data_IF_163980141796
#
_entry.id   IF_163980141796
#
_cell.length_a   1.000
_cell.length_b   1.000
_cell.length_c   1.000
_cell.angle_alpha   90.00
_cell.angle_beta   90.00
_cell.angle_gamma   90.00
#
_symmetry.space_group_name_H-M   'P 1'
#
loop_
_entity.id
_entity.type
_entity.pdbx_description
1 polymer ?
#
# COMPACT_ATOMS: atom_id res chain seq x y z
N UNK A 1 16.42 -32.76 -31.49
CA UNK A 1 15.17 -32.39 -32.04
C UNK A 1 15.09 -31.71 -30.24
N UNK A 2 14.89 -30.59 -30.06
CA UNK A 2 14.74 -29.94 -29.18
C UNK A 2 15.65 -29.81 -27.55
N UNK A 3 16.62 -28.73 -27.68
CA UNK A 3 15.90 -27.17 -27.26
C UNK A 3 16.07 -27.10 -25.57
N UNK A 4 16.80 -26.86 -24.62
CA UNK A 4 16.98 -25.16 -23.71
C UNK A 4 15.83 -25.63 -22.99
N UNK A 5 15.92 -24.73 -21.69
CA UNK A 5 17.08 -23.61 -21.21
C UNK A 5 16.65 -23.89 -19.46
N UNK A 6 17.58 -23.39 -18.88
CA UNK A 6 17.66 -22.48 -17.71
C UNK A 6 16.18 -22.36 -16.92
N UNK A 7 15.59 -22.52 -15.79
CA UNK A 7 15.26 -21.70 -14.60
C UNK A 7 14.86 -22.45 -13.35
N UNK A 8 16.08 -22.88 -12.84
CA UNK A 8 15.85 -22.61 -11.07
C UNK A 8 15.70 -21.13 -10.61
N UNK A 9 14.30 -21.22 -9.98
CA UNK A 9 13.58 -19.48 -9.65
C UNK A 9 14.05 -19.99 -8.14
N UNK A 10 15.23 -19.30 -7.58
CA UNK A 10 15.36 -18.81 -5.79
C UNK A 10 14.25 -18.50 -5.30
N UNK A 11 14.01 -19.52 -4.68
CA UNK A 11 13.29 -19.35 -2.76
C UNK A 11 13.26 -17.89 -2.41
N UNK A 12 13.17 -17.12 -2.35
CA UNK A 12 13.51 -15.45 -1.99
C UNK A 12 12.78 -15.51 -0.83
N UNK A 13 13.32 -15.95 0.75
CA UNK A 13 13.01 -15.43 1.73
C UNK A 13 13.03 -13.83 2.05
N UNK A 14 11.79 -13.34 1.93
CA UNK A 14 11.86 -11.73 1.98
C UNK A 14 12.29 -11.22 3.76
N UNK A 15 13.36 -10.43 3.04
CA UNK A 15 14.30 -10.35 4.38
C UNK A 15 13.26 -8.95 5.52
N UNK A 16 13.02 -9.34 6.50
CA UNK A 16 11.93 -8.85 7.58
C UNK A 16 13.03 -7.23 8.22
N UNK A 17 14.03 -7.01 7.77
CA UNK A 17 14.82 -5.71 7.57
C UNK A 17 15.67 -5.02 6.77
N UNK A 18 15.34 -4.78 5.53
CA UNK A 18 15.72 -4.69 4.58
C UNK A 18 15.77 -2.76 4.51
N UNK A 19 16.60 -1.56 4.95
CA UNK A 19 16.18 -0.25 4.81
C UNK A 19 15.67 -0.03 3.40
N UNK A 20 14.56 1.35 3.10
CA UNK A 20 13.90 1.24 2.36
C UNK A 20 14.51 1.63 1.19
N UNK A 21 14.31 1.26 0.07
CA UNK A 21 15.06 1.43 -1.13
C UNK A 21 15.22 3.27 -1.17
N UNK A 22 16.19 3.67 -0.85
CA UNK A 22 16.21 5.04 -1.33
C UNK A 22 16.42 5.54 -2.83
N UNK A 23 15.67 4.78 -3.45
CA UNK A 23 15.68 5.06 -4.80
C UNK A 23 15.48 6.43 -5.61
N UNK A 24 16.60 6.99 -5.87
CA UNK A 24 16.32 8.06 -6.30
C UNK A 24 15.33 8.10 -8.20
N UNK A 25 14.03 8.68 -7.84
CA UNK A 25 13.25 8.42 -8.71
C UNK A 25 13.60 8.16 -10.24
N UNK A 26 13.41 6.72 -10.94
CA UNK A 26 13.85 6.14 -12.06
C UNK A 26 13.04 7.13 -13.21
N UNK A 27 13.47 7.82 -14.34
CA UNK A 27 12.31 8.78 -15.16
C UNK A 27 11.55 7.93 -15.37
N UNK A 28 10.94 6.52 -15.56
CA UNK A 28 9.93 5.76 -16.26
C UNK A 28 9.49 5.07 -15.36
N UNK A 29 9.13 5.00 -14.01
CA UNK A 29 8.70 3.88 -12.88
C UNK A 29 7.01 4.71 -13.17
N UNK A 30 5.96 3.59 -12.97
CA UNK A 30 4.49 3.53 -12.95
C UNK A 30 4.54 4.10 -11.78
N UNK A 31 3.05 5.16 -11.74
CA UNK A 31 2.87 6.02 -10.62
C UNK A 31 2.89 5.34 -9.37
N UNK A 32 3.61 6.00 -8.53
CA UNK A 32 3.69 4.92 -6.73
C UNK A 32 2.68 6.25 -6.32
N UNK A 33 1.70 4.64 -5.37
CA UNK A 33 0.76 5.59 -4.16
C UNK A 33 1.53 6.06 -3.64
N UNK A 34 1.10 7.70 -3.28
CA UNK A 34 1.60 8.03 -2.11
C UNK A 34 0.62 8.80 -1.67
N UNK A 35 0.54 8.53 0.33
CA UNK A 35 -0.70 9.24 1.41
C UNK A 35 0.25 10.47 1.83
N UNK A 36 -0.95 10.86 2.43
CA UNK A 36 -0.50 11.86 2.83
C UNK A 36 -0.29 11.43 4.97
N UNK A 37 1.00 11.25 5.23
CA UNK A 37 1.24 10.98 6.74
C UNK A 37 0.58 11.97 7.77
N UNK A 38 -0.14 11.93 8.20
CA UNK A 38 -0.50 12.62 9.52
C UNK A 38 0.40 13.67 10.46
N UNK A 39 1.70 12.63 10.70
CA UNK A 39 2.46 12.46 11.89
C UNK A 39 3.50 13.42 11.72
N UNK A 40 3.60 13.06 9.91
CA UNK A 40 4.91 14.07 9.26
C UNK A 40 4.66 15.51 8.79
N UNK A 41 3.40 15.37 8.43
CA UNK A 41 2.64 16.47 7.74
C UNK A 41 2.96 16.00 6.11
N UNK A 42 3.72 15.18 5.58
CA UNK A 42 4.04 15.14 4.01
C UNK A 42 3.61 14.07 3.54
N UNK A 43 3.74 14.23 1.97
CA UNK A 43 2.99 13.12 1.26
C UNK A 43 3.90 12.10 1.25
N UNK A 44 3.78 10.82 1.32
CA UNK A 44 5.35 9.78 1.37
C UNK A 44 4.91 8.67 0.31
N UNK A 45 6.07 7.86 0.19
CA UNK A 45 5.56 6.51 -0.57
C UNK A 45 4.85 5.90 0.18
N UNK A 46 3.76 5.04 -0.52
CA UNK A 46 3.08 3.75 0.60
C UNK A 46 4.09 2.72 -0.11
N UNK A 47 4.77 2.05 1.67
CA UNK A 47 5.14 0.30 1.53
C UNK A 47 4.56 -0.04 2.58
N UNK A 48 4.03 -1.58 2.13
CA UNK A 48 3.53 -2.18 2.93
C UNK A 48 4.69 -2.77 3.95
N UNK A 49 3.68 -3.14 5.12
CA UNK A 49 4.16 -3.67 6.16
C UNK A 49 5.06 -5.31 5.60
N UNK A 50 4.36 -5.70 4.90
CA UNK A 50 4.60 -7.11 4.44
C UNK A 50 4.18 -7.29 2.88
N UNK A 51 4.97 -8.00 2.19
CA UNK A 51 5.11 -7.90 0.79
C UNK A 51 4.06 -8.41 0.69
N UNK A 52 3.02 -7.90 -0.52
CA UNK A 52 1.77 -8.57 -0.82
C UNK A 52 0.61 -8.15 0.52
N UNK A 53 0.66 -7.61 1.21
CA UNK A 53 -0.15 -7.75 2.39
C UNK A 53 -0.37 -6.43 2.60
N UNK A 54 -1.27 -5.44 2.70
CA UNK A 54 -1.90 -4.23 2.99
C UNK A 54 -2.65 -4.51 4.58
N UNK A 55 -2.41 -3.80 5.42
CA UNK A 55 -3.21 -3.89 6.48
C UNK A 55 -3.38 -2.91 7.14
N UNK A 56 -5.12 -2.25 7.11
CA UNK A 56 -5.49 -0.69 7.29
C UNK A 56 -6.33 -1.07 8.24
N UNK A 57 -6.37 0.20 9.16
CA UNK A 57 -7.91 0.45 9.99
C UNK A 57 -8.39 1.76 9.90
N UNK A 58 -9.33 1.64 9.88
CA UNK A 58 -10.47 2.77 10.17
C UNK A 58 -11.56 2.81 11.27
N UNK A 59 -11.00 4.15 11.92
CA UNK A 59 -12.77 3.97 12.95
C UNK A 59 -13.58 3.76 12.96
N UNK A 60 -14.39 3.56 13.64
CA UNK A 60 -15.83 3.24 13.02
C UNK A 60 -16.76 4.14 13.61
N UNK A 61 -18.07 4.22 13.66
CA UNK A 61 -18.70 5.13 13.98
C UNK A 61 -19.28 4.81 15.58
N UNK A 62 -19.68 5.54 16.24
CA UNK A 62 -20.19 5.63 17.66
C UNK A 62 -21.75 5.06 17.29
N UNK A 63 -21.83 3.99 17.87
CA UNK A 63 -23.65 3.94 17.33
C UNK A 63 -25.01 4.42 18.58
N UNK A 64 -24.85 5.72 18.30
CA UNK A 64 -25.70 6.63 19.13
C UNK A 64 -26.68 7.54 18.32
N UNK A 65 -26.38 7.18 17.25
CA UNK A 65 -27.41 8.26 16.38
C UNK A 65 -27.07 7.63 14.74
N UNK A 66 -28.34 7.67 13.61
CA UNK A 66 -27.73 7.75 12.61
C UNK A 66 -26.84 8.53 11.98
N UNK A 67 -26.23 7.11 10.84
CA UNK A 67 -25.23 7.58 10.14
C UNK A 67 -25.23 9.21 9.50
N UNK A 68 -24.81 10.29 9.62
CA UNK A 68 -24.32 11.42 8.92
C UNK A 68 -23.92 11.12 7.04
N UNK A 69 -23.92 12.44 7.01
CA UNK A 69 -22.91 12.67 5.08
C UNK A 69 -21.17 12.61 5.66
N UNK A 70 -21.14 12.89 6.54
CA UNK A 70 -19.80 12.87 7.33
C UNK A 70 -18.92 11.99 7.87
N UNK A 71 -19.64 11.17 8.23
CA UNK A 71 -19.81 9.25 7.88
C UNK A 71 -19.33 8.70 6.59
N UNK A 72 -20.02 8.93 6.00
CA UNK A 72 -20.43 8.23 4.58
C UNK A 72 -19.16 8.75 3.80
N UNK A 73 -19.07 9.78 3.86
CA UNK A 73 -17.60 10.32 3.29
C UNK A 73 -16.50 9.75 3.70
N UNK A 74 -16.68 9.88 5.26
CA UNK A 74 -15.04 9.17 5.58
C UNK A 74 -14.79 7.65 4.76
N UNK A 75 -15.78 6.64 5.52
CA UNK A 75 -16.16 5.32 4.57
C UNK A 75 -15.64 4.89 3.20
N UNK A 76 -16.52 6.25 2.63
CA UNK A 76 -15.71 6.38 0.82
C UNK A 76 -14.40 6.78 0.07
N UNK A 77 -14.10 7.46 1.09
CA UNK A 77 -12.74 7.66 1.12
C UNK A 77 -11.68 6.63 1.35
N UNK A 78 -12.02 5.70 2.13
CA UNK A 78 -11.10 4.83 2.13
C UNK A 78 -11.42 3.29 1.45
N UNK A 79 -12.88 3.33 1.24
CA UNK A 79 -12.97 2.38 0.12
C UNK A 79 -12.89 2.66 -1.03
N UNK A 80 -12.42 3.66 -1.43
CA UNK A 80 -11.35 4.02 -2.80
C UNK A 80 -10.05 3.60 -2.98
N UNK A 81 -9.43 3.65 -1.29
CA UNK A 81 -8.69 2.85 -0.48
C UNK A 81 -8.10 2.12 -0.39
N UNK A 82 -9.11 1.02 -0.75
CA UNK A 82 -9.11 -0.92 -0.73
C UNK A 82 -9.28 -0.97 -1.92
N UNK A 83 -10.32 -0.92 -3.27
CA UNK A 83 -10.35 -1.54 -3.80
C UNK A 83 -9.49 -1.19 -5.14
N UNK A 84 -8.32 -0.37 -5.10
CA UNK A 84 -7.65 0.34 -6.25
C UNK A 84 -6.17 0.44 -5.66
N UNK A 85 -5.64 -1.11 -5.18
CA UNK A 85 -4.12 -1.33 -4.48
C UNK A 85 -4.06 -2.53 -4.42
#
# INVERSE_FOLDING_TARGET
>A
MAQEVQALLPTTVAEPNAPPPTTVAEPNAPPQLELFNSMTKRKEPFQPRVEGKVSMYVCGVTPYDFSHIGHARAYVAFDVLYREH
#
